data_IF_862557484512
#
_entry.id   IF_862557484512
#
_cell.length_a   1.000
_cell.length_b   1.000
_cell.length_c   1.000
_cell.angle_alpha   90.00
_cell.angle_beta   90.00
_cell.angle_gamma   90.00
#
_symmetry.space_group_name_H-M   'P 1'
#
loop_
_entity.id
_entity.type
_entity.pdbx_description
1 polymer ?
#
# COMPACT_ATOMS: atom_id res chain seq x y z
N UNK A 1 -9.02 18.72 14.24
CA UNK A 1 -9.98 17.77 13.35
C UNK A 1 -9.92 16.63 14.04
N UNK A 2 -10.40 16.68 15.31
CA UNK A 2 -11.27 17.35 16.38
C UNK A 2 -12.74 16.55 16.71
N UNK A 3 -12.85 16.84 18.17
CA UNK A 3 -13.97 16.39 19.30
C UNK A 3 -15.23 16.22 18.45
N UNK A 4 -16.00 17.30 17.15
CA UNK A 4 -16.96 17.02 16.36
C UNK A 4 -16.70 16.80 15.06
N UNK A 5 -17.42 15.94 14.85
CA UNK A 5 -17.90 14.92 13.28
C UNK A 5 -17.22 14.09 13.35
N UNK A 6 -17.59 12.83 12.56
CA UNK A 6 -17.54 11.25 12.37
C UNK A 6 -17.17 10.59 13.43
N UNK A 7 -16.23 10.94 14.54
CA UNK A 7 -16.30 10.05 15.57
C UNK A 7 -16.91 10.45 16.78
N UNK A 8 -18.26 9.28 16.95
CA UNK A 8 -19.59 9.40 17.74
C UNK A 8 -20.09 10.52 17.60
N UNK A 9 -20.59 11.30 16.85
CA UNK A 9 -21.47 12.07 17.21
C UNK A 9 -21.26 13.17 18.77
N UNK A 10 -20.45 13.98 18.76
CA UNK A 10 -20.04 14.65 20.21
C UNK A 10 -20.20 13.68 21.15
N UNK A 11 -20.18 12.29 21.55
CA UNK A 11 -19.98 11.57 22.83
C UNK A 11 -19.12 10.86 23.04
N UNK A 12 -17.81 11.57 22.79
CA UNK A 12 -16.33 11.45 23.37
C UNK A 12 -16.28 12.24 24.48
N UNK A 13 -16.56 11.72 25.46
CA UNK A 13 -16.40 12.03 26.81
C UNK A 13 -14.77 12.42 27.75
N UNK A 14 -13.71 12.09 26.90
CA UNK A 14 -12.58 11.48 27.24
C UNK A 14 -12.02 13.16 27.07
N UNK A 15 -12.12 14.32 26.68
CA UNK A 15 -11.11 15.75 26.54
C UNK A 15 -10.25 15.22 25.37
N UNK A 16 -9.83 16.57 25.38
CA UNK A 16 -8.67 16.70 23.65
C UNK A 16 -7.54 16.13 24.10
N UNK A 17 -6.73 15.79 25.47
CA UNK A 17 -5.53 14.66 25.78
C UNK A 17 -6.17 13.76 25.25
N UNK A 18 -6.83 12.56 25.70
CA UNK A 18 -6.70 11.43 25.63
C UNK A 18 -7.47 11.05 23.79
N UNK A 19 -8.21 12.14 23.48
CA UNK A 19 -8.44 12.36 22.05
C UNK A 19 -7.39 11.99 21.23
N UNK A 20 -6.05 13.05 21.30
CA UNK A 20 -5.03 13.15 20.63
C UNK A 20 -4.24 11.78 20.94
N UNK A 21 -4.21 11.26 22.29
CA UNK A 21 -3.51 10.10 22.50
C UNK A 21 -4.36 8.99 21.37
N UNK A 22 -5.33 8.81 21.67
CA UNK A 22 -6.12 7.58 20.94
C UNK A 22 -5.60 7.97 19.10
N UNK A 23 -6.00 8.91 18.94
CA UNK A 23 -5.62 9.13 17.15
C UNK A 23 -4.23 9.40 17.06
N UNK A 24 -3.45 9.36 17.65
CA UNK A 24 -2.09 9.23 17.41
C UNK A 24 -1.79 7.25 17.36
N UNK A 25 -2.74 6.70 18.64
CA UNK A 25 -2.33 5.22 18.53
C UNK A 25 -2.86 4.78 17.14
N UNK A 26 -3.87 5.32 16.66
CA UNK A 26 -5.11 4.25 15.65
C UNK A 26 -5.01 4.62 14.30
N UNK A 27 -3.81 6.19 13.94
CA UNK A 27 -3.55 6.18 12.70
C UNK A 27 -2.42 5.79 12.47
N UNK A 28 -2.51 5.46 10.95
CA UNK A 28 -1.51 4.46 10.36
C UNK A 28 -0.98 5.06 9.21
N UNK A 29 0.39 4.95 9.17
CA UNK A 29 1.31 6.00 8.83
C UNK A 29 1.72 4.26 7.58
N UNK A 30 1.44 4.74 6.12
CA UNK A 30 1.88 4.16 5.19
C UNK A 30 2.57 4.58 4.03
N UNK A 31 4.26 5.09 3.55
CA UNK A 31 4.42 5.47 2.99
C UNK A 31 4.53 4.42 1.26
N UNK A 32 4.79 5.34 0.48
CA UNK A 32 4.58 4.50 -1.23
C UNK A 32 5.94 4.58 -1.75
N UNK A 33 6.29 3.66 -1.97
CA UNK A 33 7.91 3.25 -2.72
C UNK A 33 7.56 3.31 -4.10
N UNK A 34 8.08 4.04 -4.65
CA UNK A 34 7.87 4.28 -6.19
C UNK A 34 9.46 4.78 -6.85
N UNK A 35 10.42 5.03 -5.85
CA UNK A 35 11.61 5.80 -6.93
C UNK A 35 12.75 4.74 -5.85
N UNK A 36 13.31 3.61 -7.50
CA UNK A 36 14.40 2.93 -7.33
C UNK A 36 15.52 2.90 -6.25
N UNK A 37 15.79 4.59 -6.29
CA UNK A 37 17.29 5.23 -5.84
C UNK A 37 16.87 4.90 -4.14
N UNK A 38 15.66 4.93 -3.20
CA UNK A 38 15.47 5.13 -2.36
C UNK A 38 15.99 3.30 -1.78
N UNK A 39 15.97 2.92 -2.76
CA UNK A 39 16.09 0.90 -1.81
C UNK A 39 17.58 0.53 -1.09
N UNK A 40 18.47 1.34 -1.36
CA UNK A 40 19.74 1.15 -0.43
C UNK A 40 19.59 1.51 1.02
N UNK A 41 18.96 2.71 1.09
CA UNK A 41 18.18 3.31 2.59
C UNK A 41 16.67 2.34 2.74
N UNK A 42 16.09 2.01 1.91
CA UNK A 42 14.79 1.41 2.31
C UNK A 42 14.81 0.53 3.42
N UNK A 43 15.65 -0.47 3.69
CA UNK A 43 15.73 -0.96 5.44
C UNK A 43 15.59 0.00 6.48
N UNK A 44 16.69 0.97 6.22
CA UNK A 44 16.62 1.99 7.34
C UNK A 44 15.29 3.10 7.49
N UNK A 45 14.78 3.28 6.59
CA UNK A 45 13.84 4.45 6.36
C UNK A 45 12.22 3.56 6.84
N UNK A 46 12.88 1.90 6.75
CA UNK A 46 10.39 1.64 7.47
C UNK A 46 11.12 0.95 8.60
N UNK A 47 12.04 0.88 9.30
CA UNK A 47 12.73 0.57 10.31
C UNK A 47 12.26 1.43 11.54
N UNK A 48 11.85 2.56 10.93
CA UNK A 48 11.91 3.93 11.94
C UNK A 48 10.05 3.49 12.49
N UNK A 49 10.22 4.07 13.77
CA UNK A 49 8.86 3.83 14.13
C UNK A 49 7.92 4.52 14.07
N UNK A 50 7.23 3.79 14.13
CA UNK A 50 5.24 4.39 13.54
C UNK A 50 5.17 3.96 11.86
N UNK A 51 5.85 3.02 10.54
CA UNK A 51 5.50 3.02 10.26
C UNK A 51 5.01 1.22 9.96
N UNK A 52 4.14 1.26 9.46
CA UNK A 52 2.70 0.16 9.80
C UNK A 52 2.98 -0.56 8.60
N UNK A 53 3.00 0.15 7.32
CA UNK A 53 2.90 -0.71 6.02
C UNK A 53 3.71 0.34 5.10
N UNK A 54 4.45 -0.21 4.33
CA UNK A 54 4.48 0.01 2.67
C UNK A 54 3.23 -0.20 1.48
N UNK A 55 3.31 0.61 0.68
CA UNK A 55 2.81 0.33 -0.67
C UNK A 55 3.97 0.72 -1.81
N UNK A 56 3.59 -0.53 -2.52
CA UNK A 56 4.30 -0.17 -3.95
C UNK A 56 3.73 0.18 -5.09
N UNK A 57 4.21 1.54 -5.33
CA UNK A 57 3.28 1.85 -6.69
C UNK A 57 4.01 1.40 -7.82
N UNK A 58 3.54 0.46 -8.59
CA UNK A 58 4.19 -0.52 -9.87
C UNK A 58 4.43 0.52 -11.12
N UNK A 59 3.47 1.42 -11.17
CA UNK A 59 3.58 1.84 -12.26
C UNK A 59 4.35 3.37 -12.22
N UNK A 60 4.46 3.98 -11.14
CA UNK A 60 5.03 5.27 -10.84
C UNK A 60 6.69 4.16 -10.74
N UNK A 61 6.85 3.23 -10.59
CA UNK A 61 8.28 2.71 -10.15
C UNK A 61 8.54 2.40 -11.30
N UNK A 62 7.73 1.84 -12.70
CA UNK A 62 8.21 1.48 -13.53
C UNK A 62 8.59 2.77 -14.49
N UNK A 63 8.09 4.06 -14.48
CA UNK A 63 8.41 5.28 -15.11
C UNK A 63 10.07 5.55 -14.56
N UNK A 64 10.14 5.70 -13.23
CA UNK A 64 11.13 6.48 -12.61
C UNK A 64 12.46 5.35 -12.89
N UNK A 65 12.10 3.89 -13.10
CA UNK A 65 13.11 2.99 -13.66
C UNK A 65 13.49 3.06 -15.03
N UNK A 66 12.51 4.20 -15.81
CA UNK A 66 12.78 4.16 -17.04
C UNK A 66 11.79 3.37 -18.16
N UNK A 67 11.15 2.27 -17.61
CA UNK A 67 10.32 1.67 -18.14
C UNK A 67 8.83 1.93 -18.43
N UNK A 68 8.29 2.73 -19.69
CA UNK A 68 7.61 3.22 -19.65
C UNK A 68 6.38 2.22 -20.09
N UNK A 69 6.64 1.31 -20.54
CA UNK A 69 5.38 -0.30 -20.93
C UNK A 69 4.70 -0.40 -19.97
N UNK A 70 5.44 -0.46 -18.46
CA UNK A 70 4.84 -0.46 -17.37
C UNK A 70 5.62 -1.77 -16.65
N UNK A 71 4.73 -2.00 -15.75
CA UNK A 71 5.33 -2.82 -14.33
C UNK A 71 5.85 -4.21 -14.57
N UNK A 72 4.84 -4.66 -15.89
CA UNK A 72 5.46 -5.98 -16.40
C UNK A 72 6.95 -6.06 -16.57
N UNK A 73 7.78 -5.27 -16.85
CA UNK A 73 9.16 -5.56 -17.26
C UNK A 73 9.92 -6.19 -15.98
N UNK A 74 10.49 -6.82 -16.22
CA UNK A 74 11.54 -8.06 -15.94
C UNK A 74 11.95 -7.55 -14.38
N UNK A 75 12.83 -6.08 -14.81
CA UNK A 75 13.62 -5.20 -14.06
C UNK A 75 12.49 -4.68 -12.78
N UNK A 76 11.92 -4.65 -13.78
CA UNK A 76 10.63 -3.55 -12.63
C UNK A 76 9.65 -4.98 -11.37
N UNK A 77 9.99 -5.89 -11.86
CA UNK A 77 9.33 -7.07 -11.20
C UNK A 77 10.04 -7.61 -10.48
N UNK A 78 11.31 -7.42 -10.34
CA UNK A 78 12.53 -7.91 -9.25
C UNK A 78 12.98 -6.46 -8.72
N UNK A 79 12.40 -5.86 -8.88
CA UNK A 79 12.90 -4.64 -7.75
C UNK A 79 11.28 -4.67 -6.82
N UNK A 80 10.14 -4.84 -7.21
CA UNK A 80 8.61 -5.52 -6.33
C UNK A 80 9.09 -6.53 -5.93
N UNK A 81 10.03 -7.80 -6.17
CA UNK A 81 10.51 -8.86 -5.11
C UNK A 81 10.91 -8.44 -3.85
N UNK A 82 12.48 -7.41 -4.30
CA UNK A 82 13.27 -7.14 -3.36
C UNK A 82 12.93 -5.81 -2.37
N UNK A 83 12.30 -5.36 -3.16
CA UNK A 83 11.06 -3.91 -1.41
C UNK A 83 10.12 -4.83 -1.16
N UNK A 84 9.11 -5.72 -1.12
CA UNK A 84 8.87 -7.15 -0.67
C UNK A 84 9.54 -7.95 0.09
N UNK A 85 10.79 -7.88 0.02
CA UNK A 85 11.53 -8.75 1.06
C UNK A 85 12.10 -7.99 1.67
N UNK A 86 12.56 -6.54 1.43
CA UNK A 86 13.03 -5.90 2.84
C UNK A 86 11.84 -5.31 4.12
N UNK A 87 10.84 -5.19 3.32
CA UNK A 87 9.35 -4.77 4.34
C UNK A 87 9.57 -6.37 4.96
N UNK A 88 9.44 -7.27 4.52
CA UNK A 88 9.71 -8.35 5.15
C UNK A 88 10.34 -8.61 6.54
N UNK A 89 11.61 -8.43 6.03
CA UNK A 89 12.82 -8.55 7.08
C UNK A 89 12.48 -7.41 7.93
N UNK A 90 12.31 -6.19 7.75
CA UNK A 90 11.88 -5.26 8.88
C UNK A 90 10.41 -5.16 9.57
N UNK A 91 9.50 -6.45 9.24
CA UNK A 91 8.10 -6.92 9.73
C UNK A 91 7.56 -5.60 9.94
N UNK A 92 7.85 -4.96 8.43
CA UNK A 92 6.60 -3.89 8.06
C UNK A 92 5.65 -4.55 7.00
N UNK A 93 4.57 -4.65 6.84
CA UNK A 93 3.58 -5.02 5.65
C UNK A 93 4.05 -4.26 4.87
N UNK A 94 4.08 -4.98 3.86
CA UNK A 94 4.35 -4.98 2.21
C UNK A 94 2.59 -5.12 1.56
N UNK A 95 2.32 -3.96 1.10
CA UNK A 95 1.58 -3.59 0.04
C UNK A 95 1.81 -3.09 -1.02
N UNK A 96 0.79 -3.55 -2.16
CA UNK A 96 1.12 -3.24 -3.12
C UNK A 96 -0.59 -3.12 -4.22
N UNK A 97 -1.01 -2.85 -5.33
CA UNK A 97 -1.74 -3.17 -6.44
C UNK A 97 -2.18 -3.95 -7.03
N UNK A 98 -3.27 -4.19 -7.18
CA UNK A 98 -3.64 -5.33 -7.84
C UNK A 98 -5.02 -5.40 -8.49
N UNK A 99 -5.09 -5.16 -10.19
CA UNK A 99 -6.44 -5.36 -10.67
C UNK A 99 -6.87 -6.41 -10.73
N UNK A 100 -6.77 -7.58 -10.64
CA UNK A 100 -7.86 -8.97 -10.81
C UNK A 100 -7.31 -9.91 -9.79
N UNK A 101 -7.76 -10.99 -9.45
CA UNK A 101 -8.01 -11.96 -8.47
C UNK A 101 -5.97 -13.04 -8.49
N UNK A 102 -6.13 -13.13 -9.95
CA UNK A 102 -4.64 -13.66 -10.54
C UNK A 102 -3.84 -12.81 -9.90
N UNK A 103 -3.40 -11.47 -9.92
CA UNK A 103 -2.64 -10.36 -9.94
C UNK A 103 -2.25 -10.47 -8.63
N UNK A 104 -3.69 -10.44 -7.78
CA UNK A 104 -4.17 -10.28 -6.28
C UNK A 104 -3.40 -11.71 -5.71
N UNK A 105 -3.40 -13.15 -6.25
CA UNK A 105 -2.59 -14.46 -5.77
C UNK A 105 -1.33 -14.36 -5.97
N UNK A 106 -0.83 -13.57 -7.15
CA UNK A 106 0.23 -13.69 -7.39
C UNK A 106 1.33 -12.65 -6.25
N UNK A 107 0.73 -11.54 -6.24
CA UNK A 107 1.43 -10.45 -5.04
C UNK A 107 1.36 -10.97 -3.69
N UNK A 108 0.22 -12.03 -2.93
CA UNK A 108 -0.23 -12.52 -2.00
C UNK A 108 1.40 -13.88 -1.68
N UNK A 109 1.57 -14.11 -2.85
CA UNK A 109 2.56 -15.18 -3.28
C UNK A 109 3.41 -14.84 -2.59
N UNK A 110 4.09 -13.59 -3.20
CA UNK A 110 5.49 -12.92 -3.66
C UNK A 110 5.72 -12.45 -1.58
N UNK A 111 4.42 -12.32 -1.12
CA UNK A 111 4.45 -12.01 0.65
C UNK A 111 3.70 -10.62 1.04
N UNK A 112 2.93 -10.16 -0.17
CA UNK A 112 2.42 -9.43 0.28
C UNK A 112 1.68 -9.16 1.47
N UNK A 113 0.91 -8.42 2.15
CA UNK A 113 -0.24 -8.42 2.71
C UNK A 113 -0.95 -7.92 2.85
N UNK A 114 -1.15 -6.74 1.96
CA UNK A 114 -1.84 -5.81 1.64
C UNK A 114 -2.33 -5.33 0.28
N UNK A 115 -3.15 -5.87 -0.38
CA UNK A 115 -4.00 -5.79 -1.43
C UNK A 115 -4.79 -4.59 -2.27
N UNK A 116 -4.24 -3.54 -2.89
CA UNK A 116 -5.13 -2.59 -2.90
C UNK A 116 -5.78 -2.75 -4.32
N UNK A 117 -6.98 -3.76 -4.36
CA UNK A 117 -7.88 -3.62 -5.46
C UNK A 117 -7.88 -2.42 -6.06
N UNK A 118 -8.43 -2.32 -7.17
CA UNK A 118 -8.45 -1.34 -8.29
C UNK A 118 -9.93 -1.13 -8.40
N UNK A 119 -10.99 -1.10 -7.59
CA UNK A 119 -12.61 -0.70 -7.68
C UNK A 119 -13.18 -0.65 -8.43
N UNK A 120 -12.38 0.38 -9.83
CA UNK A 120 -12.53 0.45 -11.59
C UNK A 120 -12.73 -0.69 -12.32
N UNK A 121 -11.65 -1.79 -11.75
CA UNK A 121 -11.33 -2.82 -12.99
C UNK A 121 -12.07 -3.42 -12.50
N UNK A 122 -12.60 -4.19 -11.44
CA UNK A 122 -13.30 -4.97 -11.10
C UNK A 122 -14.68 -5.15 -11.44
N UNK A 123 -15.09 -3.89 -11.28
CA UNK A 123 -16.44 -3.32 -11.91
C UNK A 123 -16.84 -3.43 -13.05
N UNK A 124 -15.72 -2.80 -13.89
CA UNK A 124 -15.68 -3.16 -15.28
C UNK A 124 -15.76 -4.18 -16.02
N UNK A 125 -14.72 -5.52 -15.39
CA UNK A 125 -14.48 -6.33 -16.06
C UNK A 125 -15.67 -7.54 -15.37
N UNK A 126 -16.51 -7.45 -14.38
CA UNK A 126 -17.67 -7.92 -13.60
C UNK A 126 -18.77 -7.59 -14.75
N UNK A 127 -18.89 -6.33 -15.14
CA UNK A 127 -19.95 -5.95 -16.28
C UNK A 127 -19.54 -6.50 -17.22
N UNK A 128 -18.85 -6.18 -17.68
CA UNK A 128 -18.39 -6.84 -19.19
C UNK A 128 -18.80 -8.28 -19.16
N UNK A 129 -18.51 -9.13 -18.36
CA UNK A 129 -18.88 -10.68 -18.13
C UNK A 129 -20.45 -10.61 -18.10
N UNK A 130 -21.18 -9.99 -16.88
CA UNK A 130 -22.24 -9.83 -16.90
C UNK A 130 -22.99 -9.87 -18.38
N UNK A 131 -22.57 -8.66 -19.06
CA UNK A 131 -23.04 -8.50 -20.36
C UNK A 131 -23.03 -9.49 -21.74
N UNK A 132 -22.14 -10.26 -21.39
CA UNK A 132 -21.20 -11.27 -22.10
C UNK A 132 -20.72 -10.49 -23.55
N UNK A 133 -20.19 -9.42 -22.82
CA UNK A 133 -18.91 -8.96 -23.56
C UNK A 133 -17.78 -8.52 -23.18
#
# INVERSE_FOLDING_TARGET
>A
MGISRASKYMAYSGGAEKYIQFANEQTMVIPQFEDPALLDDFEAMISQPHVDAVVIGPRDLSLNMGFPDGPNHPEVQEMIDKVIAVCKKAGVAAGITAGTKADSDKQVARGATMILGIAQILIMNGSKDFLGK
#
